data_IF_527395325406
#
_entry.id   IF_527395325406
#
_cell.length_a   1.000
_cell.length_b   1.000
_cell.length_c   1.000
_cell.angle_alpha   90.00
_cell.angle_beta   90.00
_cell.angle_gamma   90.00
#
_symmetry.space_group_name_H-M   'P 1'
#
loop_
_entity.id
_entity.type
_entity.pdbx_description
1 polymer ?
#
# COMPACT_ATOMS: atom_id res chain seq x y z
N UNK A 1 5.79 -26.25 -15.46
CA UNK A 1 4.85 -25.25 -15.84
C UNK A 1 5.40 -24.20 -16.29
N UNK A 2 5.12 -23.43 -17.04
CA UNK A 2 5.42 -22.09 -17.67
C UNK A 2 5.69 -20.98 -16.64
N UNK A 3 7.27 -20.25 -16.41
CA UNK A 3 7.24 -19.49 -15.35
C UNK A 3 6.07 -18.14 -15.02
N UNK A 4 4.95 -18.62 -15.82
CA UNK A 4 3.83 -17.48 -15.99
C UNK A 4 2.94 -18.23 -14.41
N UNK A 5 2.50 -19.83 -15.27
CA UNK A 5 2.17 -20.54 -13.86
C UNK A 5 2.49 -20.15 -12.59
N UNK A 6 4.07 -20.23 -12.70
CA UNK A 6 4.94 -20.27 -10.77
C UNK A 6 4.66 -19.22 -9.98
N UNK A 7 4.62 -17.94 -10.70
CA UNK A 7 4.48 -16.64 -10.38
C UNK A 7 2.67 -16.08 -10.13
N UNK A 8 1.92 -16.89 -11.10
CA UNK A 8 0.93 -16.73 -10.61
C UNK A 8 0.48 -17.48 -9.59
N UNK A 9 0.60 -18.61 -9.26
CA UNK A 9 0.30 -19.00 -7.86
C UNK A 9 1.48 -18.03 -6.36
N UNK A 10 2.57 -17.82 -6.83
CA UNK A 10 2.91 -17.07 -6.08
C UNK A 10 2.48 -15.82 -5.74
N UNK A 11 1.49 -15.15 -6.35
CA UNK A 11 1.09 -14.00 -6.38
C UNK A 11 -0.41 -14.25 -5.37
N UNK A 12 -0.94 -15.42 -6.32
CA UNK A 12 -1.84 -16.17 -4.94
C UNK A 12 -1.75 -16.10 -3.65
N UNK A 13 -0.72 -17.05 -3.07
CA UNK A 13 -0.11 -16.93 -1.94
C UNK A 13 0.01 -16.11 -1.14
N UNK A 14 0.38 -15.00 -1.73
CA UNK A 14 1.22 -13.72 -1.12
C UNK A 14 -0.29 -12.89 -0.99
N UNK A 15 -0.84 -12.87 -2.10
CA UNK A 15 -2.34 -11.87 -1.45
C UNK A 15 -3.39 -12.99 -0.80
N UNK A 16 -3.13 -14.03 -0.69
CA UNK A 16 -4.29 -14.92 0.27
C UNK A 16 -3.85 -14.95 1.80
N UNK A 17 -2.47 -14.57 1.74
CA UNK A 17 -1.86 -14.75 2.54
C UNK A 17 -1.34 -16.05 3.21
N UNK A 18 -1.02 -16.85 2.54
CA UNK A 18 -0.77 -18.27 2.68
C UNK A 18 1.24 -18.20 2.32
N UNK A 19 1.59 -17.32 2.36
CA UNK A 19 3.18 -17.28 1.70
C UNK A 19 3.57 -16.86 2.78
N UNK A 20 4.46 -17.61 3.56
CA UNK A 20 4.97 -17.99 4.72
C UNK A 20 5.76 -17.01 5.02
N UNK A 21 6.61 -16.64 4.29
CA UNK A 21 8.14 -15.28 4.31
C UNK A 21 7.91 -14.12 4.92
N UNK A 22 6.50 -13.53 4.23
CA UNK A 22 5.85 -12.48 4.53
C UNK A 22 5.38 -12.26 6.06
N UNK A 23 5.05 -13.06 6.83
CA UNK A 23 4.38 -13.34 8.52
C UNK A 23 6.19 -13.56 8.58
N UNK A 24 7.37 -14.18 8.60
CA UNK A 24 7.99 -14.14 9.19
C UNK A 24 8.88 -13.06 9.35
N UNK A 25 9.29 -11.81 8.01
CA UNK A 25 9.87 -10.84 7.94
C UNK A 25 8.90 -10.00 8.49
N UNK A 26 7.68 -9.80 8.55
CA UNK A 26 6.37 -8.94 9.11
C UNK A 26 7.09 -8.99 11.38
N UNK A 27 7.48 -9.90 11.60
CA UNK A 27 7.79 -10.38 12.59
C UNK A 27 8.98 -9.80 13.19
N UNK A 28 9.91 -10.17 12.72
CA UNK A 28 11.64 -9.79 12.37
C UNK A 28 11.39 -7.93 12.67
N UNK A 29 10.81 -7.77 11.59
CA UNK A 29 11.23 -5.95 11.06
C UNK A 29 10.35 -5.24 12.01
N UNK A 30 9.03 -6.08 12.78
CA UNK A 30 8.43 -5.78 14.08
C UNK A 30 9.38 -5.14 14.90
N UNK A 31 11.00 -5.45 15.22
CA UNK A 31 11.39 -5.92 16.41
C UNK A 31 12.69 -4.09 16.37
N UNK A 32 12.55 -3.80 15.12
CA UNK A 32 13.10 -2.49 14.79
C UNK A 32 12.25 -1.63 14.87
N UNK A 33 12.92 -0.39 15.77
CA UNK A 33 11.22 0.63 16.33
C UNK A 33 11.55 1.72 15.16
N UNK A 34 10.69 2.05 14.85
CA UNK A 34 10.52 3.71 13.86
C UNK A 34 8.85 3.15 12.55
N UNK A 35 8.50 4.63 12.64
CA UNK A 35 7.75 4.59 11.48
C UNK A 35 7.84 5.98 10.71
N UNK A 36 7.44 5.49 9.45
CA UNK A 36 6.52 4.69 8.36
C UNK A 36 7.18 3.73 8.35
N UNK A 37 6.55 2.34 8.11
CA UNK A 37 6.78 1.17 7.38
C UNK A 37 6.46 0.70 6.44
N UNK A 38 7.20 -0.28 5.88
CA UNK A 38 6.47 -1.04 4.79
C UNK A 38 5.17 -1.56 5.19
N UNK A 39 4.33 -1.59 4.42
CA UNK A 39 3.02 -2.59 4.47
C UNK A 39 3.00 -3.68 4.21
N UNK A 40 3.94 -4.46 3.71
CA UNK A 40 3.78 -5.76 3.34
C UNK A 40 5.04 -6.42 4.14
N UNK A 41 6.10 -5.74 4.49
CA UNK A 41 7.57 -6.68 5.27
C UNK A 41 7.21 -6.08 6.59
N UNK A 42 7.16 -4.88 6.84
CA UNK A 42 7.27 -3.85 7.96
C UNK A 42 8.58 -3.52 8.05
N UNK A 43 9.31 -3.25 7.62
CA UNK A 43 10.66 -2.63 6.98
C UNK A 43 10.71 -1.14 7.10
N UNK A 44 10.85 -0.55 8.30
CA UNK A 44 10.97 0.82 8.93
C UNK A 44 11.99 1.70 7.77
N UNK A 45 11.00 3.17 7.47
CA UNK A 45 11.71 3.90 6.78
C UNK A 45 12.62 4.85 7.27
N UNK A 46 12.11 5.37 8.42
CA UNK A 46 12.65 6.73 9.04
C UNK A 46 13.28 6.49 9.95
N UNK A 47 14.15 7.36 10.92
CA UNK A 47 14.91 7.35 11.94
C UNK A 47 16.21 6.01 11.92
N UNK A 48 16.77 5.57 13.21
CA UNK A 48 17.77 4.70 13.42
C UNK A 48 17.41 3.74 12.61
N UNK A 49 16.41 3.06 13.06
CA UNK A 49 15.41 1.73 12.71
C UNK A 49 15.75 1.66 10.85
N UNK A 50 15.54 2.81 10.41
CA UNK A 50 15.20 2.98 9.01
C UNK A 50 16.68 2.81 8.29
N UNK A 51 17.82 3.87 8.98
CA UNK A 51 18.57 3.94 8.28
C UNK A 51 19.76 2.39 8.40
N UNK A 52 19.56 1.36 9.59
CA UNK A 52 19.90 0.15 9.82
C UNK A 52 19.48 -0.87 8.63
N UNK A 53 17.90 -0.79 8.52
CA UNK A 53 17.82 -1.62 7.58
C UNK A 53 18.05 -1.29 6.21
N UNK A 54 18.31 0.30 5.81
CA UNK A 54 18.90 0.62 5.03
C UNK A 54 19.89 0.32 4.31
N UNK A 55 21.28 0.44 5.39
CA UNK A 55 22.73 -0.02 5.39
C UNK A 55 22.77 -1.52 5.51
N UNK A 56 22.09 -2.51 6.06
CA UNK A 56 22.20 -3.59 6.01
C UNK A 56 21.65 -4.78 5.21
N UNK A 57 20.13 -3.99 4.71
CA UNK A 57 19.12 -4.68 3.99
C UNK A 57 19.13 -3.67 2.38
N UNK A 58 19.81 -2.76 2.03
CA UNK A 58 19.83 -1.89 1.06
C UNK A 58 18.40 -1.45 0.43
N UNK A 59 17.17 -1.60 1.79
CA UNK A 59 15.88 -1.50 2.01
C UNK A 59 15.52 -0.28 1.80
N UNK A 60 15.30 0.70 0.99
CA UNK A 60 13.90 2.19 2.06
C UNK A 60 13.39 2.02 1.01
N UNK A 61 12.22 3.19 1.01
CA UNK A 61 11.04 3.48 0.28
C UNK A 61 10.85 3.34 -1.31
N UNK A 62 10.28 2.89 -1.40
CA UNK A 62 10.17 2.58 -3.13
C UNK A 62 9.71 3.76 -3.62
N UNK A 63 10.21 4.47 -5.03
CA UNK A 63 9.89 5.49 -5.48
C UNK A 63 8.60 5.13 -6.40
N UNK A 64 8.09 4.19 -6.30
CA UNK A 64 6.69 4.45 -7.09
C UNK A 64 5.31 4.23 -6.09
N UNK A 65 5.58 3.88 -4.80
CA UNK A 65 4.84 3.94 -3.79
C UNK A 65 5.89 3.62 -2.30
N UNK A 66 5.77 4.77 -1.77
CA UNK A 66 6.55 4.99 -0.28
C UNK A 66 5.86 4.52 0.74
N UNK A 67 4.39 4.48 0.81
CA UNK A 67 4.38 2.84 1.00
C UNK A 67 4.68 0.97 1.49
N UNK A 68 5.23 1.50 0.52
CA UNK A 68 6.05 -0.39 0.17
C UNK A 68 7.81 0.36 0.63
N UNK A 69 8.58 -1.06 0.47
CA UNK A 69 10.00 -0.81 0.40
C UNK A 69 10.03 -1.09 -1.12
N UNK A 70 11.41 -0.74 -1.56
CA UNK A 70 12.24 -1.06 -2.56
C UNK A 70 12.40 -2.67 -3.09
N UNK A 71 13.02 -3.32 -1.66
CA UNK A 71 12.65 -4.71 -1.84
C UNK A 71 11.52 -5.36 -2.19
N UNK A 72 10.65 -4.72 -1.69
CA UNK A 72 9.13 -5.42 -2.07
C UNK A 72 8.93 -5.45 -3.16
N UNK A 73 9.17 -4.09 -3.89
CA UNK A 73 8.74 -3.64 -5.33
C UNK A 73 9.60 -4.41 -6.17
N UNK A 74 11.41 -4.73 -5.79
CA UNK A 74 11.76 -5.55 -6.67
C UNK A 74 11.25 -6.99 -6.99
N UNK A 75 10.92 -7.50 -6.04
CA UNK A 75 10.21 -9.07 -5.69
C UNK A 75 9.32 -8.65 -7.00
N UNK A 76 8.02 -7.76 -6.99
CA UNK A 76 6.82 -7.71 -7.87
C UNK A 76 7.48 -7.53 -9.14
N UNK A 77 8.68 -7.13 -9.56
CA UNK A 77 9.33 -6.72 -10.46
C UNK A 77 9.68 -7.70 -10.99
N UNK A 78 10.63 -8.83 -10.40
CA UNK A 78 11.23 -9.65 -10.44
C UNK A 78 10.30 -10.76 -10.85
N UNK A 79 9.32 -10.82 -10.34
CA UNK A 79 8.27 -12.19 -10.47
C UNK A 79 6.99 -11.65 -10.79
N UNK A 80 6.64 -11.15 -12.42
CA UNK A 80 5.42 -10.69 -13.04
C UNK A 80 4.62 -11.93 -13.04
N UNK A 81 3.02 -11.27 -12.42
CA UNK A 81 1.99 -12.30 -12.71
C UNK A 81 0.44 -12.02 -12.30
N UNK A 82 -0.45 -12.88 -12.29
CA UNK A 82 -1.44 -12.55 -11.98
C UNK A 82 -2.43 -13.13 -11.04
N UNK A 83 -3.71 -13.06 -10.52
CA UNK A 83 -3.73 -14.43 -9.91
C UNK A 83 -5.69 -13.65 -9.77
N UNK A 84 -6.49 -14.22 -9.60
CA UNK A 84 -7.60 -13.73 -9.14
C UNK A 84 -8.15 -14.12 -7.52
N UNK A 85 -8.54 -13.17 -6.82
CA UNK A 85 -8.93 -13.84 -5.45
C UNK A 85 -9.68 -13.06 -5.43
N UNK A 86 -10.55 -13.55 -3.71
CA UNK A 86 -11.72 -13.02 -3.23
C UNK A 86 -11.48 -11.84 -2.37
N UNK A 87 -11.74 -10.34 -2.75
CA UNK A 87 -11.74 -9.68 -1.90
C UNK A 87 -12.67 -8.41 -1.65
N UNK A 88 -12.47 -7.80 -0.83
CA UNK A 88 -13.53 -7.14 -0.43
C UNK A 88 -13.19 -5.70 -0.78
N UNK A 89 -14.38 -5.20 -1.20
CA UNK A 89 -14.36 -3.18 -1.93
C UNK A 89 -15.03 -2.74 -0.93
N UNK A 90 -14.63 -1.47 -0.48
CA UNK A 90 -15.06 -0.22 -0.27
C UNK A 90 -15.11 0.71 -1.15
N UNK A 91 -16.49 1.69 -1.08
CA UNK A 91 -16.74 3.07 -1.49
C UNK A 91 -17.01 3.53 -0.73
N UNK A 92 -16.34 4.94 -1.07
CA UNK A 92 -16.38 6.50 0.04
C UNK A 92 -16.84 7.67 -0.63
N UNK A 93 -17.84 7.77 -1.02
CA UNK A 93 -18.58 9.15 -1.36
C UNK A 93 -19.29 10.04 -0.34
N UNK A 94 -19.12 11.68 -1.08
CA UNK A 94 -19.93 12.68 -0.60
C UNK A 94 -20.68 12.95 -0.75
N UNK A 95 -21.79 12.23 0.31
CA UNK A 95 -23.04 12.60 0.41
C UNK A 95 -23.97 14.00 -0.77
N UNK A 96 -24.39 14.18 -1.45
CA UNK A 96 -25.48 15.14 -2.39
C UNK A 96 -24.01 16.14 -2.73
N UNK A 97 -22.80 15.66 -3.19
CA UNK A 97 -21.76 16.27 -4.00
C UNK A 97 -22.54 16.87 -5.24
N UNK A 98 -23.35 16.08 -6.09
CA UNK A 98 -24.02 17.09 -7.16
C UNK A 98 -24.57 17.82 -6.87
N UNK A 99 -25.22 18.36 -5.82
CA UNK A 99 -26.14 19.69 -5.77
C UNK A 99 -24.74 20.77 -4.78
N UNK A 100 -23.98 20.12 -4.35
CA UNK A 100 -23.06 21.21 -3.77
C UNK A 100 -22.32 21.67 -4.46
N UNK A 101 -21.58 20.75 -5.67
CA UNK A 101 -21.12 21.18 -6.97
C UNK A 101 -22.02 22.23 -7.97
N UNK A 102 -23.53 22.44 -8.00
CA UNK A 102 -24.07 22.83 -8.64
C UNK A 102 -24.57 24.54 -7.72
N UNK A 103 -24.62 24.63 -6.28
CA UNK A 103 -24.47 25.53 -5.32
C UNK A 103 -23.26 26.26 -5.02
N UNK A 104 -22.08 25.81 -5.38
CA UNK A 104 -20.87 26.46 -4.93
C UNK A 104 -20.03 26.50 -5.55
N UNK A 105 -19.03 27.29 -5.73
CA UNK A 105 -18.04 28.30 -6.94
C UNK A 105 -17.13 26.88 -6.62
N UNK A 106 -16.57 26.65 -7.83
CA UNK A 106 -15.17 25.71 -8.23
C UNK A 106 -14.38 25.55 -7.33
N UNK A 107 -13.79 26.88 -6.89
CA UNK A 107 -12.84 26.58 -5.98
C UNK A 107 -13.36 26.26 -4.70
N UNK A 108 -14.51 26.37 -3.99
CA UNK A 108 -14.52 26.25 -3.00
C UNK A 108 -15.10 24.44 -2.54
N UNK A 109 -15.42 24.40 -4.03
CA UNK A 109 -15.62 22.89 -4.35
C UNK A 109 -14.71 22.05 -4.26
N UNK A 110 -13.86 22.19 -4.85
CA UNK A 110 -12.15 21.38 -4.96
C UNK A 110 -11.69 21.79 -3.74
N UNK A 111 -11.54 22.62 -2.46
CA UNK A 111 -11.16 22.72 -1.42
C UNK A 111 -11.91 21.35 -0.64
N UNK A 112 -13.26 21.49 -0.88
CA UNK A 112 -14.03 20.34 0.01
C UNK A 112 -13.82 18.72 -0.29
N UNK A 113 -13.71 18.64 -2.13
CA UNK A 113 -13.00 17.07 -2.48
C UNK A 113 -11.98 16.66 -1.78
N UNK A 114 -10.96 18.02 -1.86
CA UNK A 114 -9.73 18.03 -1.22
C UNK A 114 -9.37 17.38 0.00
N UNK A 115 -10.57 18.11 0.24
CA UNK A 115 -10.48 17.97 2.09
C UNK A 115 -10.86 16.07 2.37
N UNK A 116 -12.11 15.99 2.00
CA UNK A 116 -12.48 14.45 2.09
C UNK A 116 -11.28 13.76 1.15
N UNK A 117 -10.74 13.78 -0.11
CA UNK A 117 -9.66 12.67 -0.16
C UNK A 117 -8.31 12.83 0.51
N UNK A 118 -7.80 13.67 1.44
CA UNK A 118 -6.73 13.41 2.13
C UNK A 118 -7.42 12.65 3.71
N UNK A 119 -8.56 13.02 4.00
CA UNK A 119 -9.29 12.62 4.93
C UNK A 119 -9.61 10.84 4.97
N UNK A 120 -10.14 10.24 3.29
CA UNK A 120 -10.07 9.28 3.20
C UNK A 120 -8.85 8.35 3.07
N UNK A 121 -7.93 8.99 2.41
CA UNK A 121 -6.50 8.25 2.22
C UNK A 121 -5.49 7.76 3.50
N UNK A 122 -5.54 9.05 4.47
CA UNK A 122 -5.33 8.93 5.72
C UNK A 122 -5.93 8.07 6.46
N UNK A 123 -7.11 7.46 6.95
CA UNK A 123 -8.06 6.62 7.12
C UNK A 123 -7.30 4.90 6.73
N UNK A 124 -7.58 5.12 4.99
CA UNK A 124 -7.41 4.20 4.71
C UNK A 124 -6.07 3.30 4.65
N UNK A 125 -5.06 4.52 4.54
CA UNK A 125 -3.45 4.38 4.83
C UNK A 125 -2.85 3.92 5.75
N UNK A 126 -3.82 4.28 7.11
CA UNK A 126 -3.25 3.60 8.78
C UNK A 126 -4.34 2.69 8.87
N UNK A 127 -4.92 2.32 8.12
CA UNK A 127 -6.18 0.63 8.57
C UNK A 127 -5.53 -0.45 7.28
N UNK A 128 -4.20 -0.09 6.54
CA UNK A 128 -3.50 -0.35 5.45
C UNK A 128 -4.69 -0.90 4.26
N UNK A 129 -5.78 -1.08 4.07
CA UNK A 129 -6.30 -0.65 3.11
C UNK A 129 -5.47 -0.09 1.55
N UNK A 130 -6.18 -0.75 0.39
CA UNK A 130 -5.29 -0.50 -1.03
C UNK A 130 -6.20 0.12 -1.43
N UNK A 131 -5.38 1.61 -1.84
CA UNK A 131 -6.26 2.56 -2.68
C UNK A 131 -6.13 2.37 -3.98
N UNK A 132 -6.61 1.53 -4.75
CA UNK A 132 -6.55 1.37 -6.17
C UNK A 132 -7.35 2.93 -7.01
N UNK A 133 -8.36 4.03 -6.69
CA UNK A 133 -8.93 4.85 -7.53
C UNK A 133 -9.32 5.71 -6.44
N UNK A 134 -9.32 7.01 -6.81
CA UNK A 134 -9.86 8.28 -6.72
C UNK A 134 -10.68 8.63 -7.68
N UNK A 135 -11.84 9.02 -7.73
CA UNK A 135 -12.98 9.57 -8.89
C UNK A 135 -13.30 10.96 -8.59
#
# INVERSE_FOLDING_TARGET
MTDNAKNNELWRQVLTGEYKDIPKARRLMKRIPSEPRCKICNAPFSGLGGQLVRLTLGRGPSKINPHFCSGCYDLLVANPGSTEIEMTLLFADIRGSTTLAQEMGTTEFSRLINRFYVAATHVFSVSNAWIERLV
#
